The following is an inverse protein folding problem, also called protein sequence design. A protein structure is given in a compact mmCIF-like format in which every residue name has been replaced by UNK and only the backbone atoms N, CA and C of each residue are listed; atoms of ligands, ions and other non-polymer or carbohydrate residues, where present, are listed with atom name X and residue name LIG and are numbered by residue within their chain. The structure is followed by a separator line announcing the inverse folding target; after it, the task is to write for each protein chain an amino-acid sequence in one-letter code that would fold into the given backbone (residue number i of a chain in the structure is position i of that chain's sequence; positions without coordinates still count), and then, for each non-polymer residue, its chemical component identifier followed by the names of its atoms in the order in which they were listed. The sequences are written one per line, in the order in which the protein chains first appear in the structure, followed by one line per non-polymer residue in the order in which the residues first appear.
data_IF_663039050467
#
_entry.id   IF_663039050467
#
_cell.length_a   1.000
_cell.length_b   1.000
_cell.length_c   1.000
_cell.angle_alpha   90.00
_cell.angle_beta   90.00
_cell.angle_gamma   90.00
#
_symmetry.space_group_name_H-M   'P 1'
#
loop_
_entity.id
_entity.type
_entity.pdbx_description
1 polymer ?
#
# COMPACT_ATOMS: atom_id res chain seq x y z
N UNK A 1 -4.40 11.18 15.97
CA UNK A 1 -3.26 9.68 16.22
C UNK A 1 -4.46 8.77 17.64
N UNK A 2 -5.21 8.12 17.12
CA UNK A 2 -6.12 7.04 17.66
C UNK A 2 -5.13 6.11 18.35
N UNK A 3 -4.65 6.03 19.53
CA UNK A 3 -3.89 4.80 20.39
C UNK A 3 -4.61 3.76 20.36
N UNK A 4 -4.29 2.00 20.11
CA UNK A 4 -4.79 1.69 20.66
C UNK A 4 -4.38 1.09 22.46
N UNK A 5 -3.77 1.94 22.91
CA UNK A 5 -2.69 1.70 24.03
C UNK A 5 -3.94 1.48 25.11
N UNK A 6 -5.49 2.13 25.45
CA UNK A 6 -5.91 1.85 26.19
C UNK A 6 -6.86 -0.02 25.98
N UNK A 7 -7.22 -0.07 25.03
CA UNK A 7 -7.37 -1.62 24.46
C UNK A 7 -6.26 -2.69 25.03
N UNK A 8 -5.03 -2.42 24.77
CA UNK A 8 -3.85 -3.17 24.85
C UNK A 8 -3.37 -3.37 26.48
N UNK A 9 -3.76 -2.33 27.02
CA UNK A 9 -3.78 -2.47 28.54
C UNK A 9 -4.78 -3.12 29.36
N UNK A 10 -5.69 -3.15 28.78
CA UNK A 10 -6.95 -3.53 29.19
C UNK A 10 -6.91 -4.74 29.21
N UNK A 11 -6.74 -5.67 27.72
CA UNK A 11 -6.05 -6.89 27.12
C UNK A 11 -4.99 -7.41 28.48
N UNK A 12 -4.70 -7.08 28.82
CA UNK A 12 -3.06 -7.20 29.73
C UNK A 12 -3.54 -7.55 31.08
N UNK A 13 -4.71 -6.86 31.59
CA UNK A 13 -5.30 -6.69 32.72
C UNK A 13 -4.87 -5.89 33.41
N UNK A 14 -3.82 -4.39 32.72
CA UNK A 14 -3.05 -3.82 33.89
C UNK A 14 -3.53 -2.22 34.34
N UNK A 15 -3.69 -1.83 35.12
CA UNK A 15 -3.87 -0.41 35.89
C UNK A 15 -3.12 0.71 35.26
N UNK A 16 -3.64 2.30 34.54
CA UNK A 16 -2.99 3.25 34.70
C UNK A 16 -1.39 3.20 35.35
N UNK A 17 -1.77 2.85 36.50
CA UNK A 17 -0.83 3.28 37.92
C UNK A 17 0.37 1.34 37.75
N UNK A 18 0.06 0.50 36.92
CA UNK A 18 0.97 -0.58 37.00
C UNK A 18 1.70 -0.19 35.48
N UNK A 19 0.97 0.10 34.20
CA UNK A 19 2.32 0.61 33.56
C UNK A 19 2.73 1.60 33.53
N UNK A 20 2.67 2.84 34.31
CA UNK A 20 3.57 4.02 34.95
C UNK A 20 4.82 3.63 35.52
N UNK A 21 4.34 2.62 36.38
CA UNK A 21 5.55 1.80 36.89
C UNK A 21 6.15 1.14 36.32
N UNK A 22 5.92 0.65 35.36
CA UNK A 22 6.99 -0.14 34.24
C UNK A 22 7.17 0.41 33.48
N UNK A 23 6.93 1.73 33.06
CA UNK A 23 7.62 2.40 32.12
C UNK A 23 9.07 3.01 32.68
N UNK A 24 9.67 2.77 31.83
CA UNK A 24 11.30 3.21 31.64
C UNK A 24 12.08 4.50 31.12
N UNK A 25 12.12 5.75 32.31
CA UNK A 25 11.78 6.06 33.13
C UNK A 25 10.32 5.89 33.86
N UNK A 26 10.03 5.88 35.19
CA UNK A 26 8.91 5.49 35.89
C UNK A 26 8.07 6.97 35.29
N UNK A 27 6.59 6.37 35.22
CA UNK A 27 6.02 7.79 34.93
C UNK A 27 4.81 7.45 35.91
N UNK A 28 3.54 8.93 35.38
CA UNK A 28 1.96 9.23 36.17
C UNK A 28 0.97 8.24 35.72
N UNK A 29 0.20 7.78 36.76
CA UNK A 29 -1.14 7.25 35.79
C UNK A 29 -1.53 8.70 35.17
N UNK A 30 -1.55 9.83 35.78
CA UNK A 30 -2.28 11.04 34.59
C UNK A 30 -1.99 11.13 33.79
N UNK A 31 -0.20 10.85 33.16
CA UNK A 31 0.40 11.06 31.89
C UNK A 31 -0.08 9.52 31.42
N UNK A 32 0.18 8.25 31.76
CA UNK A 32 -0.52 7.38 30.78
C UNK A 32 -2.14 7.32 30.13
N UNK A 33 -2.83 7.59 31.66
CA UNK A 33 -4.29 8.14 30.82
C UNK A 33 -4.62 9.55 30.30
N UNK A 34 -3.71 10.76 30.06
CA UNK A 34 -3.88 11.64 29.08
C UNK A 34 -3.23 11.17 27.64
N UNK A 35 -2.51 9.80 27.97
CA UNK A 35 -1.85 9.34 26.62
C UNK A 35 -2.72 8.46 25.74
N UNK A 36 -3.57 7.72 26.99
CA UNK A 36 -4.49 6.94 26.24
C UNK A 36 -5.69 7.58 25.51
N UNK A 37 -6.27 8.91 26.07
CA UNK A 37 -7.23 9.72 26.07
C UNK A 37 -6.89 10.42 24.04
N UNK A 38 -5.93 10.67 24.13
CA UNK A 38 -5.16 11.63 22.85
C UNK A 38 -5.50 13.20 23.54
N UNK A 39 -5.50 13.18 24.47
CA UNK A 39 -5.03 14.82 24.97
C UNK A 39 -4.20 15.30 24.83
N UNK A 40 -2.89 14.64 24.55
CA UNK A 40 -1.38 14.70 23.80
C UNK A 40 -0.87 13.77 22.93
N UNK A 41 -0.08 14.20 22.01
CA UNK A 41 -0.06 13.98 21.09
C UNK A 41 1.50 13.15 21.03
N UNK A 42 1.51 11.53 20.82
CA UNK A 42 2.19 10.40 21.75
C UNK A 42 3.27 10.88 20.89
N UNK A 43 4.46 11.12 20.82
CA UNK A 43 5.52 10.51 20.06
C UNK A 43 6.23 8.97 20.09
N UNK A 44 6.78 8.96 18.88
CA UNK A 44 7.48 7.39 18.86
C UNK A 44 8.24 6.91 20.25
N UNK A 45 9.21 7.89 20.64
CA UNK A 45 9.69 7.51 22.35
C UNK A 45 8.68 7.42 22.86
N UNK A 46 7.59 7.75 23.23
CA UNK A 46 6.63 7.69 24.13
C UNK A 46 6.14 6.01 24.25
N UNK A 47 5.67 6.42 22.39
CA UNK A 47 5.15 4.63 22.21
C UNK A 47 5.81 3.52 22.15
N UNK A 48 7.54 3.22 21.89
CA UNK A 48 8.06 2.38 22.32
C UNK A 48 8.16 2.05 23.84
N UNK A 49 8.21 2.92 24.80
CA UNK A 49 8.41 3.08 26.19
C UNK A 49 7.03 2.38 26.70
N UNK A 50 5.98 2.73 26.08
CA UNK A 50 4.15 1.96 26.97
C UNK A 50 4.68 0.47 26.17
N UNK A 51 5.09 0.52 25.14
CA UNK A 51 5.53 -0.59 24.64
C UNK A 51 6.00 -1.54 24.91
N UNK A 52 6.98 -1.29 25.34
CA UNK A 52 8.24 -2.09 26.50
C UNK A 52 7.67 -2.50 27.91
N UNK A 53 6.28 -1.12 28.27
CA UNK A 53 5.86 -1.30 29.83
C UNK A 53 4.61 -2.50 29.82
N UNK A 54 4.20 -2.82 28.36
CA UNK A 54 3.05 -3.32 28.44
C UNK A 54 2.87 -4.84 27.96
N UNK A 55 4.79 -5.07 27.12
CA UNK A 55 5.21 -6.48 26.86
C UNK A 55 4.37 -6.67 25.12
N UNK A 56 4.45 -5.64 24.85
CA UNK A 56 3.71 -5.69 23.16
C UNK A 56 4.66 -4.95 22.33
N UNK A 57 4.80 -5.54 21.04
CA UNK A 57 5.44 -4.60 19.60
C UNK A 57 4.83 -3.20 19.72
N UNK A 58 5.66 -1.98 19.27
CA UNK A 58 5.16 -0.72 18.82
C UNK A 58 3.83 -0.92 17.98
N UNK A 59 3.78 -1.49 17.24
CA UNK A 59 2.95 -1.90 16.41
C UNK A 59 1.44 -1.88 16.67
N UNK A 60 1.50 -2.82 17.60
CA UNK A 60 0.49 -3.09 18.08
C UNK A 60 -0.27 -1.97 18.81
N UNK A 61 0.52 -0.89 19.41
CA UNK A 61 -0.54 0.04 20.32
C UNK A 61 -0.90 1.38 19.24
N UNK A 62 -0.26 1.30 17.71
CA UNK A 62 -0.88 2.29 16.86
C UNK A 62 -2.26 1.47 16.11
N UNK A 63 -3.65 2.30 16.65
CA UNK A 63 -4.31 1.85 15.55
C UNK A 63 -4.31 2.58 13.81
N UNK A 64 -4.22 1.93 12.98
CA UNK A 64 -4.15 2.15 11.69
C UNK A 64 -5.67 2.99 11.75
N UNK A 65 -5.51 4.03 11.07
CA UNK A 65 -6.98 4.76 11.13
C UNK A 65 -7.31 3.39 10.14
N UNK A 66 -8.59 3.27 10.82
CA UNK A 66 -10.03 2.82 10.11
C UNK A 66 -10.19 3.43 8.87
N UNK A 67 -10.06 2.50 7.84
CA UNK A 67 -10.60 3.02 6.41
C UNK A 67 -11.95 2.48 6.32
N UNK A 68 -12.66 2.91 6.93
CA UNK A 68 -14.10 2.03 6.32
C UNK A 68 -14.35 1.79 4.74
N UNK A 69 -14.95 0.45 4.64
CA UNK A 69 -15.15 0.42 3.32
C UNK A 69 -16.11 1.70 2.62
N UNK A 70 -15.97 2.04 1.45
CA UNK A 70 -16.70 3.19 0.48
C UNK A 70 -17.83 2.38 0.70
N UNK A 71 -19.02 2.96 0.74
CA UNK A 71 -20.36 2.33 0.14
C UNK A 71 -20.35 2.91 -1.18
N UNK A 72 -20.89 1.59 -2.17
CA UNK A 72 -21.20 2.07 -3.35
C UNK A 72 -22.84 1.95 -3.78
N UNK A 73 -22.78 3.66 -3.79
CA UNK A 73 -24.14 4.48 -3.66
C UNK A 73 -24.94 3.51 -5.45
N UNK A 74 -24.13 3.62 -6.82
CA UNK A 74 -24.64 3.38 -7.69
C UNK A 74 -23.53 2.78 -8.86
N UNK A 75 -23.84 2.03 -9.43
CA UNK A 75 -23.53 1.30 -10.64
C UNK A 75 -24.00 1.82 -11.95
N UNK A 76 -23.15 2.02 -12.93
CA UNK A 76 -23.03 2.71 -14.24
C UNK A 76 -22.92 1.29 -15.06
N UNK A 77 -23.99 1.06 -16.28
CA UNK A 77 -24.10 0.21 -17.35
C UNK A 77 -24.10 0.91 -18.45
N UNK A 78 -24.38 0.06 -19.76
CA UNK A 78 -24.76 0.06 -20.64
C UNK A 78 -26.46 1.28 -20.81
N UNK A 79 -27.14 1.14 -19.76
CA UNK A 79 -28.30 1.73 -19.27
C UNK A 79 -28.38 2.54 -18.25
N UNK A 80 -26.97 3.00 -18.14
CA UNK A 80 -26.97 4.06 -16.61
C UNK A 80 -26.65 3.52 -15.52
N UNK A 81 -27.00 5.02 -14.97
CA UNK A 81 -26.75 4.65 -13.71
C UNK A 81 -27.36 4.38 -12.22
N UNK A 82 -27.53 3.47 -11.77
CA UNK A 82 -28.55 2.35 -10.76
C UNK A 82 -28.13 2.15 -9.38
N UNK A 83 -29.05 2.08 -8.96
CA UNK A 83 -28.43 1.20 -7.02
C UNK A 83 -28.36 -0.02 -7.52
N UNK A 84 -27.69 -0.54 -6.47
CA UNK A 84 -26.93 -1.98 -6.47
C UNK A 84 -28.54 -2.77 -5.72
N UNK A 85 -28.73 -4.00 -6.48
CA UNK A 85 -29.45 -4.81 -6.11
C UNK A 85 -29.27 -5.69 -4.23
N UNK A 86 -28.09 -4.96 -3.59
CA UNK A 86 -27.67 -5.48 -3.24
C UNK A 86 -26.47 -4.65 -2.12
N UNK A 87 -26.60 -4.45 -0.80
CA UNK A 87 -25.58 -3.45 -0.23
C UNK A 87 -24.03 -4.15 -0.49
N UNK A 88 -23.26 -2.97 -0.87
CA UNK A 88 -22.12 -3.30 -1.26
C UNK A 88 -21.03 -2.35 -0.75
N UNK A 89 -20.13 -2.62 -0.64
CA UNK A 89 -18.43 -1.83 -0.63
C UNK A 89 -17.71 -1.78 -1.15
N UNK A 90 -16.79 -1.26 -1.21
CA UNK A 90 -15.08 -1.17 -1.65
C UNK A 90 -14.22 -0.99 -1.11
N UNK A 91 -13.12 -1.52 -0.32
CA UNK A 91 -12.42 -1.56 0.02
C UNK A 91 -11.14 -0.63 -0.51
N UNK A 92 -10.45 0.42 -0.06
CA UNK A 92 -10.19 1.40 -0.54
C UNK A 92 -8.66 0.68 -0.97
N UNK A 93 -7.69 1.33 -2.17
CA UNK A 93 -6.63 -0.02 -2.08
C UNK A 93 -5.38 -0.11 -1.32
N UNK A 94 -4.56 -0.71 -1.03
CA UNK A 94 -3.23 -0.26 0.07
C UNK A 94 -2.11 -0.57 -0.74
N UNK A 95 -1.48 0.14 0.02
CA UNK A 95 -0.10 -0.28 -0.77
C UNK A 95 0.83 -1.49 0.07
N UNK A 96 0.69 -2.33 -0.62
CA UNK A 96 1.08 -3.51 -0.46
C UNK A 96 2.16 -4.00 -0.96
N UNK A 97 3.45 -4.96 -0.75
CA UNK A 97 4.61 -5.67 -1.29
C UNK A 97 5.46 -4.09 -1.72
N UNK A 98 6.55 -4.69 -2.43
CA UNK A 98 7.35 -3.89 -2.81
C UNK A 98 7.04 -3.29 -4.60
N UNK A 99 6.14 -2.52 -4.36
CA UNK A 99 5.38 -1.21 -5.17
C UNK A 99 6.20 -0.17 -5.65
N UNK A 100 6.11 0.04 -6.96
CA UNK A 100 6.87 1.31 -7.77
C UNK A 100 5.63 1.35 -8.44
N UNK A 101 5.77 3.11 -8.48
CA UNK A 101 5.04 3.92 -9.36
C UNK A 101 5.64 4.21 -10.60
N UNK A 102 4.63 4.35 -11.83
CA UNK A 102 5.23 5.19 -12.75
C UNK A 102 3.93 6.38 -13.48
N UNK A 103 4.09 7.64 -13.60
CA UNK A 103 3.39 8.42 -14.24
C UNK A 103 3.19 8.78 -15.54
N UNK A 104 2.05 8.63 -15.94
CA UNK A 104 1.80 8.54 -17.61
C UNK A 104 1.34 10.09 -17.84
N UNK A 105 2.63 10.98 -18.85
CA UNK A 105 2.53 12.25 -18.99
C UNK A 105 1.70 12.36 -20.12
N UNK A 106 1.93 11.67 -21.34
CA UNK A 106 1.09 11.54 -22.20
C UNK A 106 0.24 10.33 -22.44
N UNK A 107 -1.14 10.49 -23.40
CA UNK A 107 -2.11 9.60 -23.43
C UNK A 107 -0.92 8.51 -24.46
N UNK A 108 -1.04 7.64 -24.31
CA UNK A 108 -0.34 6.23 -25.14
C UNK A 108 -1.44 4.52 -25.23
N UNK A 109 -1.76 4.42 -25.90
CA UNK A 109 -2.32 2.95 -25.91
C UNK A 109 -3.90 3.39 -24.41
N UNK A 110 -4.14 2.04 -23.75
CA UNK A 110 -4.87 2.71 -22.73
C UNK A 110 -4.86 3.55 -21.80
N UNK A 111 -3.90 4.30 -21.68
CA UNK A 111 -2.90 5.06 -20.94
C UNK A 111 -3.35 5.89 -20.99
N UNK A 112 -3.93 7.44 -20.26
CA UNK A 112 -4.56 8.66 -20.16
C UNK A 112 -3.33 9.54 -19.63
N UNK A 113 -3.26 11.01 -19.54
CA UNK A 113 -2.02 11.83 -19.41
C UNK A 113 -2.71 12.06 -17.78
N UNK A 114 -1.64 12.24 -16.72
CA UNK A 114 -2.41 11.96 -15.33
C UNK A 114 -2.69 10.60 -14.43
N UNK A 115 -2.49 9.43 -15.47
CA UNK A 115 -2.34 8.55 -14.50
C UNK A 115 -1.49 7.92 -13.78
N UNK A 116 -1.64 7.53 -12.57
CA UNK A 116 -0.15 7.01 -11.75
C UNK A 116 -0.78 4.97 -12.00
N UNK A 117 0.21 4.35 -12.69
CA UNK A 117 0.08 2.94 -12.55
C UNK A 117 0.41 2.70 -11.32
N UNK A 118 0.33 1.95 -10.70
CA UNK A 118 1.33 1.17 -9.54
C UNK A 118 1.38 0.19 -9.67
N UNK A 119 2.80 -0.46 -9.97
CA UNK A 119 3.13 -1.99 -10.58
C UNK A 119 3.77 -2.56 -9.41
N UNK A 120 3.78 -3.74 -8.74
CA UNK A 120 4.25 -5.01 -8.22
C UNK A 120 5.77 -5.21 -8.44
N UNK A 121 6.61 -5.38 -8.10
CA UNK A 121 7.96 -6.08 -8.34
C UNK A 121 7.78 -7.27 -8.22
N UNK A 122 8.32 -7.96 -9.40
CA UNK A 122 8.54 -9.91 -9.68
C UNK A 122 9.99 -10.05 -9.59
N UNK A 123 10.66 -11.18 -8.99
CA UNK A 123 11.75 -11.60 -9.01
C UNK A 123 11.72 -12.28 -10.12
N UNK A 124 12.57 -12.28 -10.97
CA UNK A 124 12.97 -13.43 -11.90
C UNK A 124 12.55 -15.22 -11.64
N UNK A 125 12.34 -15.50 -11.10
CA UNK A 125 11.53 -17.14 -10.48
C UNK A 125 9.89 -16.82 -10.73
N UNK A 126 9.27 -15.36 -10.94
CA UNK A 126 7.87 -15.32 -10.67
C UNK A 126 7.21 -14.10 -12.11
N UNK A 127 8.10 -14.86 -12.85
CA UNK A 127 7.90 -13.96 -14.35
C UNK A 127 7.16 -14.41 -15.22
N UNK A 128 6.69 -15.40 -15.10
CA UNK A 128 5.63 -16.43 -15.58
C UNK A 128 4.58 -15.90 -15.92
N UNK A 129 4.07 -15.44 -14.13
CA UNK A 129 3.06 -15.11 -14.00
C UNK A 129 2.39 -13.53 -14.56
N UNK A 130 3.96 -12.94 -15.21
CA UNK A 130 3.34 -11.34 -16.12
C UNK A 130 3.65 -11.68 -17.49
N UNK A 131 3.17 -12.95 -17.80
CA UNK A 131 3.45 -12.84 -19.34
C UNK A 131 2.33 -12.55 -19.55
N UNK A 132 2.21 -11.60 -20.64
CA UNK A 132 0.99 -11.13 -21.33
C UNK A 132 0.23 -9.84 -20.82
N UNK A 133 0.88 -9.76 -19.62
CA UNK A 133 0.43 -8.40 -18.50
C UNK A 133 1.57 -6.79 -19.04
N UNK A 134 1.06 -5.69 -19.05
CA UNK A 134 1.90 -4.80 -18.89
C UNK A 134 3.05 -4.86 -17.84
N UNK A 135 3.73 -4.44 -18.24
CA UNK A 135 5.56 -4.49 -16.96
C UNK A 135 6.28 -3.33 -17.63
N UNK A 136 6.36 -2.75 -16.46
CA UNK A 136 7.74 -2.17 -16.33
C UNK A 136 9.10 -3.10 -16.18
N UNK A 137 9.86 -2.35 -17.02
CA UNK A 137 11.58 -2.97 -16.81
C UNK A 137 12.57 -1.87 -16.48
N UNK A 138 13.55 -1.64 -15.80
CA UNK A 138 14.51 -1.06 -16.30
C UNK A 138 15.69 -1.75 -17.49
N UNK A 139 16.39 -0.48 -17.81
CA UNK A 139 17.54 -0.88 -18.93
C UNK A 139 18.52 0.05 -18.31
N UNK A 140 19.71 -0.49 -19.21
CA UNK A 140 20.56 0.45 -19.01
C UNK A 140 20.80 2.38 -18.96
N UNK A 141 21.29 2.64 -17.88
CA UNK A 141 21.47 4.13 -18.14
C UNK A 141 20.36 4.77 -17.43
N UNK A 142 19.82 4.46 -16.81
CA UNK A 142 18.09 4.65 -16.25
C UNK A 142 16.87 4.85 -17.53
N UNK A 143 17.01 3.86 -17.99
CA UNK A 143 15.77 3.48 -19.13
C UNK A 143 14.91 2.95 -18.62
N UNK A 144 14.01 3.03 -19.11
CA UNK A 144 12.76 2.27 -18.70
C UNK A 144 11.97 1.67 -20.32
N UNK A 145 11.64 0.82 -20.39
CA UNK A 145 10.67 0.05 -21.47
C UNK A 145 9.49 -0.55 -20.55
N UNK A 146 8.39 0.06 -20.62
CA UNK A 146 7.06 -0.39 -20.62
C UNK A 146 6.13 -0.89 -21.46
N UNK A 147 5.43 -2.05 -21.03
CA UNK A 147 4.07 -2.97 -22.46
C UNK A 147 4.00 -3.94 -21.80
N UNK A 148 3.58 -5.19 -22.73
CA UNK A 148 3.00 -6.36 -23.01
C UNK A 148 4.23 -7.36 -22.22
N UNK A 149 4.73 -7.62 -21.67
CA UNK A 149 5.12 -9.14 -21.99
C UNK A 149 5.54 -10.05 -22.35
N UNK A 150 6.35 -10.54 -23.54
CA UNK A 150 5.90 -11.31 -24.76
C UNK A 150 6.78 -12.80 -24.58
N UNK A 151 7.75 -12.49 -23.74
CA UNK A 151 8.65 -12.96 -23.45
C UNK A 151 9.68 -12.55 -22.58
N UNK A 152 10.16 -14.11 -21.78
CA UNK A 152 11.58 -13.93 -20.91
C UNK A 152 12.67 -15.02 -20.93
N UNK A 153 13.57 -15.10 -20.64
CA UNK A 153 15.12 -16.10 -20.42
C UNK A 153 15.56 -15.52 -19.14
N UNK A 154 15.89 -16.14 -18.01
CA UNK A 154 16.31 -15.48 -16.92
C UNK A 154 16.36 -14.05 -17.16
N UNK A 155 17.34 -13.21 -16.73
CA UNK A 155 16.67 -11.56 -16.89
C UNK A 155 16.66 -11.23 -18.01
N UNK A 156 16.54 -11.54 -19.43
CA UNK A 156 16.41 -11.37 -20.84
C UNK A 156 15.03 -11.17 -20.40
N UNK A 157 14.25 -9.93 -21.14
CA UNK A 157 12.80 -10.11 -21.15
C UNK A 157 12.58 -9.30 -22.68
N UNK A 158 11.38 -9.87 -23.43
CA UNK A 158 10.60 -8.87 -24.71
C UNK A 158 9.27 -8.65 -24.28
N UNK A 159 9.54 -7.14 -24.71
CA UNK A 159 8.14 -6.31 -24.27
C UNK A 159 7.89 -5.65 -25.56
N UNK A 160 6.60 -5.72 -25.72
CA UNK A 160 5.78 -5.23 -26.90
C UNK A 160 5.57 -3.58 -25.86
N UNK A 161 6.20 -2.86 -26.42
CA UNK A 161 6.16 -1.11 -25.81
C UNK A 161 4.34 -0.97 -26.09
N UNK A 162 3.85 -0.22 -24.96
CA UNK A 162 2.34 0.19 -24.99
C UNK A 162 2.17 1.35 -26.06
N UNK A 163 3.50 2.10 -26.71
CA UNK A 163 3.38 3.33 -27.67
C UNK A 163 3.06 2.66 -29.07
N UNK A 164 1.80 3.43 -29.59
CA UNK A 164 1.19 2.60 -30.92
C UNK A 164 2.04 2.80 -31.95
N UNK A 165 2.25 1.26 -32.72
CA UNK A 165 3.11 0.96 -34.01
C UNK A 165 4.09 0.60 -33.71
N UNK A 166 4.93 0.65 -32.23
CA UNK A 166 6.08 0.16 -32.02
C UNK A 166 6.59 -1.45 -32.09
N UNK A 167 7.59 -1.92 -32.46
CA UNK A 167 7.81 -3.20 -32.47
C UNK A 167 8.32 -4.01 -31.20
N UNK A 168 8.30 -5.20 -31.09
CA UNK A 168 8.75 -5.96 -29.68
C UNK A 168 10.19 -5.21 -29.68
N UNK A 169 10.75 -4.94 -28.09
CA UNK A 169 11.96 -5.05 -27.85
C UNK A 169 12.56 -5.80 -26.38
N UNK A 170 13.96 -6.29 -26.93
CA UNK A 170 14.54 -7.09 -25.84
C UNK A 170 15.25 -6.15 -25.13
N UNK A 171 15.56 -6.93 -23.52
CA UNK A 171 16.22 -6.06 -22.95
C UNK A 171 16.85 -6.81 -21.36
N UNK A 172 18.27 -6.78 -21.43
CA UNK A 172 18.47 -7.06 -20.05
C UNK A 172 17.82 -6.88 -18.55
N UNK A 173 17.21 -6.85 -17.95
CA UNK A 173 16.69 -6.13 -16.60
C UNK A 173 17.11 -7.20 -15.14
N UNK A 174 16.97 -6.15 -14.36
CA UNK A 174 17.67 -6.76 -13.07
C UNK A 174 16.07 -7.42 -11.96
N UNK A 175 14.75 -6.64 -12.53
CA UNK A 175 13.39 -6.95 -11.98
C UNK A 175 12.67 -6.50 -13.21
N UNK A 176 11.14 -6.86 -13.45
CA UNK A 176 10.49 -6.76 -13.76
C UNK A 176 9.04 -6.11 -12.41
N UNK A 177 8.16 -5.06 -12.65
CA UNK A 177 7.40 -4.78 -12.08
C UNK A 177 5.60 -4.85 -12.76
N UNK A 178 4.80 -5.14 -12.68
CA UNK A 178 4.10 -5.90 -13.28
C UNK A 178 2.25 -4.66 -13.15
N UNK A 179 2.38 -3.80 -13.55
CA UNK A 179 0.95 -3.31 -13.59
C UNK A 179 -0.20 -3.76 -12.83
N UNK A 180 -0.50 -3.56 -11.68
CA UNK A 180 -1.60 -4.21 -11.29
C UNK A 180 -2.75 -2.59 -10.65
N UNK A 181 -2.27 -1.75 -10.52
CA UNK A 181 -3.82 -0.74 -10.24
C UNK A 181 -3.61 0.31 -11.26
N UNK A 182 -4.59 1.27 -12.03
CA UNK A 182 -4.16 2.46 -12.82
C UNK A 182 -5.35 3.16 -12.15
N UNK A 183 -4.28 4.31 -11.42
CA UNK A 183 -5.28 5.45 -10.62
C UNK A 183 -5.22 6.39 -11.57
N UNK A 184 -6.44 6.84 -11.27
CA UNK A 184 -6.62 7.83 -12.15
C UNK A 184 -7.62 9.40 -11.16
N UNK A 185 -7.07 10.17 -11.20
CA UNK A 185 -8.01 11.40 -10.28
C UNK A 185 -9.08 12.10 -11.50
N UNK A 186 -10.12 12.16 -11.52
CA UNK A 186 -11.32 12.57 -12.76
C UNK A 186 -11.52 14.26 -12.06
#
# INVERSE_FOLDING_TARGET
MITAIREVRRARGLTLEEVAIRCVPPTTAQTIGRLETGTRTVSVGWLNRIAAALAVEAADLVRLPERPDIPVAAILDGSGAAAPRRAMSVTPPRSEGELVAMIVQATTGDYRAGDMLWCRRLAPADYIAALHRDVLAPGPAGRFAFGRLLAFDGDMVSILPATLGAGPVGLRCAWIAVAERLVRNL
#
